data_IF_217857762550
#
_entry.id   IF_217857762550
#
_cell.length_a   1.000
_cell.length_b   1.000
_cell.length_c   1.000
_cell.angle_alpha   90.00
_cell.angle_beta   90.00
_cell.angle_gamma   90.00
#
_symmetry.space_group_name_H-M   'P 1'
#
loop_
_entity.id
_entity.type
_entity.pdbx_description
1 polymer ?
#
# COMPACT_ATOMS: atom_id res chain seq x y z
N UNK A 1 12.90 -0.92 4.43
CA UNK A 1 12.32 -1.22 3.17
C UNK A 1 12.03 -0.09 2.36
N UNK A 2 12.44 0.53 1.62
CA UNK A 2 11.36 1.64 0.25
C UNK A 2 10.18 0.95 0.00
N UNK A 3 9.09 2.44 0.05
CA UNK A 3 7.95 1.56 -0.67
C UNK A 3 8.46 0.93 -2.59
N UNK A 4 9.30 1.83 -3.14
CA UNK A 4 9.81 0.70 -4.53
C UNK A 4 10.22 -0.47 -3.83
N UNK A 5 11.30 -0.74 -3.14
CA UNK A 5 11.71 -1.96 -2.88
C UNK A 5 10.77 -3.04 -2.71
N UNK A 6 9.33 -2.47 -1.58
CA UNK A 6 8.64 -3.44 -1.66
C UNK A 6 7.95 -3.98 -2.76
N UNK A 7 7.57 -3.33 -3.79
CA UNK A 7 6.93 -3.43 -4.77
C UNK A 7 7.85 -4.45 -5.95
N UNK A 8 9.17 -4.25 -5.97
CA UNK A 8 9.71 -4.89 -6.59
C UNK A 8 10.13 -6.41 -5.88
N UNK A 9 9.76 -6.50 -4.27
CA UNK A 9 9.92 -7.91 -3.80
C UNK A 9 8.68 -8.76 -3.87
N UNK A 10 7.54 -7.66 -4.05
CA UNK A 10 6.24 -8.51 -4.70
C UNK A 10 6.19 -8.97 -6.08
N UNK A 11 7.21 -8.17 -6.71
CA UNK A 11 6.74 -8.41 -8.45
C UNK A 11 8.32 -9.86 -7.79
N UNK A 12 9.05 -9.95 -7.48
CA UNK A 12 10.02 -11.21 -7.33
C UNK A 12 9.50 -12.05 -6.44
N UNK A 13 8.33 -12.35 -6.30
CA UNK A 13 7.77 -13.14 -5.37
C UNK A 13 6.44 -13.71 -6.33
N UNK A 14 6.04 -13.03 -7.19
CA UNK A 14 5.08 -13.28 -8.13
C UNK A 14 4.22 -13.28 -7.18
N UNK A 15 3.39 -12.35 -6.07
CA UNK A 15 2.71 -12.10 -5.43
C UNK A 15 0.97 -11.70 -6.12
N UNK A 16 -0.10 -11.95 -5.38
CA UNK A 16 -1.45 -11.61 -6.02
C UNK A 16 -2.25 -10.70 -5.36
N UNK A 17 -1.42 -10.35 -4.40
CA UNK A 17 -1.57 -8.83 -3.97
C UNK A 17 -0.87 -8.32 -2.63
N UNK A 18 -0.63 -7.34 -1.95
CA UNK A 18 0.02 -6.60 -1.33
C UNK A 18 -0.39 -5.69 -0.11
N UNK A 19 -0.46 -5.60 0.78
CA UNK A 19 -0.95 -4.95 2.13
C UNK A 19 0.40 -4.40 2.61
N UNK A 20 0.79 -3.17 2.45
CA UNK A 20 1.23 -2.34 3.37
C UNK A 20 1.35 -2.14 4.84
N UNK A 21 2.61 -2.19 5.17
CA UNK A 21 2.06 -1.90 6.79
C UNK A 21 3.53 -0.98 7.28
N UNK A 22 3.18 -0.58 9.06
CA UNK A 22 4.44 0.01 8.75
C UNK A 22 4.72 1.57 8.32
N UNK A 23 3.39 1.84 8.14
CA UNK A 23 3.53 3.32 7.79
C UNK A 23 2.41 4.19 8.18
N UNK A 24 1.99 5.59 8.47
CA UNK A 24 1.09 6.08 8.49
C UNK A 24 0.59 6.37 10.05
N UNK A 25 0.96 5.53 10.92
CA UNK A 25 0.73 5.60 12.07
C UNK A 25 1.58 5.97 13.44
N UNK A 26 2.36 6.14 13.45
CA UNK A 26 3.65 6.47 14.30
C UNK A 26 4.93 7.24 13.14
N UNK A 27 5.50 8.46 13.90
CA UNK A 27 6.47 8.91 13.34
C UNK A 27 7.90 8.73 13.83
N UNK A 28 8.27 7.68 13.01
CA UNK A 28 9.65 6.71 13.19
C UNK A 28 10.44 7.10 12.30
N UNK A 29 10.48 8.30 11.47
CA UNK A 29 11.21 9.03 10.11
C UNK A 29 10.99 10.39 10.32
N UNK A 30 11.87 10.82 8.95
CA UNK A 30 11.86 12.36 8.64
C UNK A 30 10.96 12.47 7.24
N UNK A 31 10.25 11.48 6.68
CA UNK A 31 9.62 11.97 5.54
C UNK A 31 7.90 12.24 6.48
N UNK A 32 7.29 12.79 5.36
CA UNK A 32 5.63 13.20 5.86
C UNK A 32 4.87 12.02 5.96
N UNK A 33 3.60 12.01 7.07
CA UNK A 33 3.14 10.01 7.41
C UNK A 33 2.62 9.74 6.07
N UNK A 34 2.43 10.41 5.09
CA UNK A 34 1.58 9.79 4.06
C UNK A 34 2.34 9.59 2.45
N UNK A 35 3.90 10.06 2.16
CA UNK A 35 4.90 9.69 1.58
C UNK A 35 4.79 8.39 1.25
N UNK A 36 4.86 7.53 2.05
CA UNK A 36 5.05 6.37 1.87
C UNK A 36 4.09 5.43 1.48
N UNK A 37 2.63 5.80 1.32
CA UNK A 37 1.79 5.54 1.05
C UNK A 37 1.21 6.31 -0.68
N UNK A 38 1.30 7.34 -0.96
CA UNK A 38 1.41 7.38 -2.20
C UNK A 38 3.08 7.05 -2.98
N UNK A 39 4.02 6.86 -2.38
CA UNK A 39 4.78 6.16 -3.06
C UNK A 39 4.45 4.88 -3.65
N UNK A 40 4.05 4.13 -2.23
CA UNK A 40 3.98 2.46 -3.05
C UNK A 40 2.61 2.52 -3.68
N UNK A 41 1.83 3.25 -3.56
CA UNK A 41 0.81 3.69 -4.73
C UNK A 41 1.04 3.69 -6.24
N UNK A 42 2.28 4.54 -5.87
CA UNK A 42 2.52 4.96 -7.60
C UNK A 42 3.05 4.19 -8.37
N UNK A 43 4.04 3.38 -7.02
CA UNK A 43 5.45 2.28 -7.85
C UNK A 43 4.37 0.64 -8.08
N UNK A 44 3.34 0.67 -7.66
CA UNK A 44 2.17 -0.08 -7.92
C UNK A 44 1.66 -0.37 -9.07
N UNK A 45 1.66 0.92 -9.54
CA UNK A 45 0.64 0.96 -10.97
C UNK A 45 1.17 -0.11 -12.11
N UNK A 46 0.24 -0.25 -12.59
CA UNK A 46 0.94 -1.19 -13.79
C UNK A 46 1.35 -2.75 -13.53
N UNK A 47 1.33 -2.84 -11.99
CA UNK A 47 2.21 -4.01 -11.64
C UNK A 47 1.01 -5.56 -11.75
N UNK A 48 1.51 -6.55 -11.50
CA UNK A 48 0.44 -7.72 -11.83
C UNK A 48 0.09 -8.61 -10.11
N UNK A 49 -0.05 -7.51 -9.43
CA UNK A 49 -0.37 -7.82 -8.31
C UNK A 49 -1.74 -6.44 -8.13
N UNK A 50 -2.35 -6.74 -6.95
CA UNK A 50 -3.34 -5.93 -5.91
C UNK A 50 -2.69 -5.17 -5.03
N UNK A 51 -3.03 -3.67 -5.17
CA UNK A 51 -2.84 -3.33 -3.84
C UNK A 51 -3.52 -3.04 -3.00
N UNK A 52 -3.52 -3.56 -1.97
CA UNK A 52 -4.72 -2.85 -1.02
C UNK A 52 -4.07 -1.72 0.08
N UNK A 53 -5.22 -0.93 0.11
CA UNK A 53 -4.73 0.15 1.12
C UNK A 53 -5.78 0.40 1.96
N UNK A 54 -6.50 -0.37 2.63
CA UNK A 54 -7.83 -0.67 3.50
C UNK A 54 -7.58 0.84 4.26
N UNK A 55 -8.61 1.73 4.75
CA UNK A 55 -8.60 2.95 5.36
C UNK A 55 -8.77 1.84 7.08
N UNK A 56 -8.00 2.70 7.96
CA UNK A 56 -7.45 2.28 9.44
C UNK A 56 -8.71 1.63 10.04
N UNK A 57 -8.49 0.28 10.33
CA UNK A 57 -10.09 -0.33 10.90
C UNK A 57 -10.88 -1.23 10.20
N UNK A 58 -10.52 -0.91 8.37
CA UNK A 58 -11.15 -1.70 7.44
C UNK A 58 -10.98 -3.15 7.46
N UNK A 59 -12.32 -3.84 7.57
CA UNK A 59 -12.12 -5.38 6.84
C UNK A 59 -11.61 -5.54 5.26
N UNK A 60 -10.79 -6.37 5.74
CA UNK A 60 -9.66 -7.13 4.34
C UNK A 60 -10.10 -8.07 3.91
N UNK A 61 -11.09 -8.53 2.70
CA UNK A 61 -11.67 -9.62 2.46
C UNK A 61 -10.56 -10.52 1.79
N UNK A 62 -9.43 -11.41 1.91
CA UNK A 62 -8.71 -11.82 0.98
C UNK A 62 -8.98 -12.74 -0.08
N UNK A 63 -10.38 -12.93 0.01
CA UNK A 63 -11.05 -14.21 -0.84
C UNK A 63 -11.91 -13.31 -2.11
N UNK A 64 -11.90 -11.74 -1.73
CA UNK A 64 -12.09 -11.21 -2.55
C UNK A 64 -11.70 -10.41 -3.54
N UNK A 65 -11.45 -10.95 -4.61
CA UNK A 65 -10.72 -10.10 -5.38
C UNK A 65 -11.16 -8.66 -5.73
N UNK A 66 -12.32 -8.73 -5.74
CA UNK A 66 -12.93 -7.30 -6.34
C UNK A 66 -13.21 -6.38 -5.00
N UNK A 67 -12.89 -6.42 -3.51
CA UNK A 67 -12.94 -5.49 -2.63
C UNK A 67 -12.05 -3.97 -3.48
N UNK A 68 -12.55 -3.25 -3.27
CA UNK A 68 -11.62 -1.87 -3.87
C UNK A 68 -11.14 -0.98 -3.14
N UNK A 69 -9.99 -0.79 -2.55
CA UNK A 69 -9.21 0.29 -1.83
C UNK A 69 -8.97 1.84 -2.08
N UNK A 70 -9.53 2.71 -1.37
CA UNK A 70 -9.47 3.63 -1.82
C UNK A 70 -7.49 4.18 -1.34
N UNK A 71 -7.44 5.63 -2.13
CA UNK A 71 -6.11 6.17 -1.35
C UNK A 71 -6.65 7.19 -0.28
N UNK A 72 -7.32 6.52 0.21
CA UNK A 72 -8.04 7.65 1.84
C UNK A 72 -7.20 8.53 2.00
N UNK A 73 -5.53 8.67 2.12
CA UNK A 73 -4.69 9.51 2.67
C UNK A 73 -4.65 10.81 2.02
N UNK A 74 -5.31 10.68 0.42
CA UNK A 74 -5.90 12.08 -0.25
C UNK A 74 -6.54 12.60 0.48
N UNK A 75 -7.45 12.59 0.79
CA UNK A 75 -8.64 12.89 1.14
C UNK A 75 -8.34 13.92 2.91
N UNK A 76 -7.03 13.74 3.75
CA UNK A 76 -7.19 13.89 4.73
C UNK A 76 -5.78 14.64 4.95
N UNK A 77 -5.05 15.21 3.83
CA UNK A 77 -3.84 16.32 3.33
C UNK A 77 -3.75 17.49 2.06
#
# INVERSE_FOLDING_TARGET
MTPEETVQAAKDLGTKAVLPSHNSKFKLSHHTWYEPLERVYQASQNQPFKLMTPLIGQQVNIDEPGQEFKAWWRELY
#
